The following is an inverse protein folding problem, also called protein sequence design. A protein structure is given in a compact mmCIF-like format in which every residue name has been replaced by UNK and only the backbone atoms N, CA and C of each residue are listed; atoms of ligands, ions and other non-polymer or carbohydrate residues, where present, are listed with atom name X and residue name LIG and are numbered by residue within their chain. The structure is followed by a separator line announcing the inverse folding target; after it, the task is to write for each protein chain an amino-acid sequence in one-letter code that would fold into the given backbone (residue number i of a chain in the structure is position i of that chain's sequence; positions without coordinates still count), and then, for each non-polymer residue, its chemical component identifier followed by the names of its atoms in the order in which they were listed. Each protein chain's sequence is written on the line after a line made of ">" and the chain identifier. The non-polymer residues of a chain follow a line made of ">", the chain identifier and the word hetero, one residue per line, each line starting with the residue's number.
data_IF_557615810974
#
_entry.id   IF_557615810974
#
_cell.length_a   1.000
_cell.length_b   1.000
_cell.length_c   1.000
_cell.angle_alpha   90.00
_cell.angle_beta   90.00
_cell.angle_gamma   90.00
#
_symmetry.space_group_name_H-M   'P 1'
#
loop_
_entity.id
_entity.type
_entity.pdbx_description
1 polymer ?
#
# COMPACT_ATOMS: atom_id res chain seq x y z
N UNK A 1 -15.92 4.26 -1.71
CA UNK A 1 -16.44 3.56 -0.69
C UNK A 1 -17.05 2.37 -0.72
N UNK A 2 -17.07 1.22 0.26
CA UNK A 2 -17.93 0.06 -0.14
C UNK A 2 -18.85 0.07 0.96
N UNK A 3 -20.40 -0.39 0.44
CA UNK A 3 -21.56 0.08 1.46
C UNK A 3 -22.32 -0.42 1.45
N UNK A 4 -23.76 -0.71 1.92
CA UNK A 4 -25.16 -1.73 1.97
C UNK A 4 -25.76 -0.45 1.50
N UNK A 5 -27.27 -0.88 1.48
CA UNK A 5 -28.18 -0.22 0.36
C UNK A 5 -29.22 -0.16 1.88
N UNK A 6 -30.09 1.15 1.91
CA UNK A 6 -31.10 1.15 2.71
C UNK A 6 -31.99 0.17 2.87
N UNK A 7 -32.45 0.22 4.13
CA UNK A 7 -33.36 -1.13 4.11
C UNK A 7 -34.71 -1.48 3.45
N UNK A 8 -34.68 -0.88 2.90
CA UNK A 8 -36.00 -0.94 1.98
C UNK A 8 -36.17 -1.57 0.22
N UNK A 9 -34.52 -1.42 -0.03
CA UNK A 9 -33.69 -1.26 -1.38
C UNK A 9 -33.37 -2.99 -1.60
N UNK A 10 -33.61 -3.85 -2.36
CA UNK A 10 -33.01 -5.14 -2.64
C UNK A 10 -31.96 -5.23 -3.45
N UNK A 11 -32.16 -4.14 -4.56
CA UNK A 11 -31.13 -4.38 -5.46
C UNK A 11 -31.40 -2.54 -5.94
N UNK A 12 -29.98 -1.85 -6.67
CA UNK A 12 -29.83 -0.62 -7.63
C UNK A 12 -29.71 -1.26 -8.46
N UNK A 13 -30.30 -0.29 -10.14
CA UNK A 13 -29.48 -0.14 -10.88
C UNK A 13 -28.32 0.00 -11.35
N UNK A 14 -27.81 -0.28 -12.29
CA UNK A 14 -26.12 -0.27 -12.39
C UNK A 14 -25.70 1.38 -12.64
N UNK A 15 -24.76 2.11 -12.23
CA UNK A 15 -24.54 3.29 -12.21
C UNK A 15 -25.54 4.02 -11.44
N UNK A 16 -25.61 3.80 -9.87
CA UNK A 16 -26.67 5.00 -9.08
C UNK A 16 -26.28 5.25 -7.80
N UNK A 17 -25.06 5.00 -8.21
CA UNK A 17 -23.67 5.69 -7.08
C UNK A 17 -23.23 6.59 -7.82
N UNK A 18 -22.75 7.29 -6.45
CA UNK A 18 -21.72 8.68 -7.14
C UNK A 18 -19.77 8.50 -6.71
N UNK A 19 -20.03 6.84 -7.29
CA UNK A 19 -18.57 6.18 -7.36
C UNK A 19 -18.04 4.92 -6.32
N UNK A 20 -19.80 5.11 -5.47
CA UNK A 20 -19.42 4.43 -4.58
C UNK A 20 -19.80 2.71 -5.25
N UNK A 21 -19.13 1.51 -4.24
CA UNK A 21 -19.16 -0.12 -4.42
C UNK A 21 -20.66 -0.26 -3.77
N UNK A 22 -21.78 -0.39 -4.14
CA UNK A 22 -22.63 -0.81 -3.49
C UNK A 22 -23.12 -2.50 -3.17
N UNK A 23 -22.87 -3.05 -2.54
CA UNK A 23 -23.89 -4.40 -1.79
C UNK A 23 -24.91 -4.69 -1.58
N UNK A 24 -25.65 -5.53 -2.05
CA UNK A 24 -26.80 -5.95 -1.54
C UNK A 24 -26.46 -6.04 0.21
N UNK A 25 -27.57 -5.87 1.26
CA UNK A 25 -27.01 -5.95 2.53
C UNK A 25 -26.36 -7.60 3.34
N UNK A 26 -26.96 -8.31 2.55
CA UNK A 26 -26.86 -9.74 2.97
C UNK A 26 -25.23 -10.12 2.23
N UNK A 27 -25.02 -9.60 1.33
CA UNK A 27 -23.82 -9.87 0.56
C UNK A 27 -22.81 -9.04 1.57
N UNK A 28 -22.81 -7.70 2.05
CA UNK A 28 -22.19 -6.96 2.61
C UNK A 28 -21.52 -7.70 4.45
N UNK A 29 -23.01 -8.31 5.05
CA UNK A 29 -23.10 -8.91 5.89
C UNK A 29 -21.59 -10.11 5.82
N UNK A 30 -22.01 -11.09 4.29
CA UNK A 30 -21.44 -12.12 4.59
C UNK A 30 -19.69 -11.78 4.50
N UNK A 31 -19.45 -10.68 3.60
CA UNK A 31 -18.26 -9.93 2.97
C UNK A 31 -17.44 -9.78 3.90
N UNK A 32 -18.06 -8.86 5.44
CA UNK A 32 -17.44 -8.62 6.71
C UNK A 32 -16.74 -9.28 7.40
N UNK A 33 -17.00 -10.50 7.29
CA UNK A 33 -15.98 -11.95 8.08
C UNK A 33 -14.57 -11.63 7.18
N UNK A 34 -14.63 -11.48 6.25
CA UNK A 34 -13.44 -11.87 5.69
C UNK A 34 -12.16 -10.12 5.46
N UNK A 35 -12.94 -8.99 6.03
CA UNK A 35 -12.53 -7.60 4.99
C UNK A 35 -12.39 -6.51 6.80
N UNK A 36 -11.47 -6.23 6.62
CA UNK A 36 -10.88 -5.13 7.95
C UNK A 36 -10.39 -3.76 7.19
N UNK A 37 -11.19 -2.69 7.97
CA UNK A 37 -11.22 -1.44 7.79
C UNK A 37 -10.01 -1.20 7.88
N UNK A 38 -9.59 -0.61 7.03
CA UNK A 38 -8.08 0.30 7.07
C UNK A 38 -6.91 -0.89 6.41
N UNK A 39 -7.01 -2.29 6.38
CA UNK A 39 -6.06 -3.21 5.82
C UNK A 39 -6.35 -3.76 4.59
N UNK A 40 -7.11 -4.20 4.59
CA UNK A 40 -7.86 -5.00 3.11
C UNK A 40 -8.02 -4.19 2.14
N UNK A 41 -7.01 -4.59 1.05
CA UNK A 41 -7.35 -3.90 -0.35
C UNK A 41 -8.73 -4.26 -1.58
N UNK A 42 -9.29 -3.45 -1.57
CA UNK A 42 -10.15 -2.93 -2.98
C UNK A 42 -9.09 -2.85 -3.94
N UNK A 43 -9.27 -3.69 -4.88
CA UNK A 43 -8.65 -3.73 -6.42
C UNK A 43 -10.01 -3.05 -7.36
N UNK A 44 -10.45 -2.29 -8.09
CA UNK A 44 -11.44 -2.03 -9.46
C UNK A 44 -11.02 -2.17 -10.73
N UNK A 45 -10.98 -2.99 -11.24
CA UNK A 45 -10.28 -3.28 -12.58
C UNK A 45 -11.13 -3.94 -13.89
N UNK A 46 -10.93 -3.50 -14.32
CA UNK A 46 -11.92 -3.60 -16.11
C UNK A 46 -11.79 -5.71 -16.36
N UNK A 47 -10.15 -5.70 -16.12
CA UNK A 47 -10.15 -7.39 -16.23
C UNK A 47 -9.55 -7.67 -14.89
N UNK A 48 -9.46 -9.25 -14.84
CA UNK A 48 -8.36 -9.89 -13.83
C UNK A 48 -7.97 -10.94 -14.53
N UNK A 49 -6.77 -10.28 -14.76
CA UNK A 49 -5.27 -11.63 -15.05
C UNK A 49 -5.24 -12.95 -14.05
N UNK A 50 -5.78 -14.08 -14.39
CA UNK A 50 -5.38 -15.19 -13.55
C UNK A 50 -3.78 -15.96 -13.91
N UNK A 51 -2.62 -15.59 -13.11
CA UNK A 51 -1.82 -16.29 -12.99
C UNK A 51 -1.97 -17.55 -12.81
N UNK A 52 -0.79 -18.51 -12.89
CA UNK A 52 -0.35 -19.96 -12.64
C UNK A 52 -0.04 -19.82 -10.59
N UNK A 53 0.08 -20.38 -9.86
CA UNK A 53 0.09 -20.34 -8.35
C UNK A 53 1.67 -20.24 -8.25
N UNK A 54 2.64 -20.97 -8.91
CA UNK A 54 4.14 -20.80 -8.87
C UNK A 54 4.62 -19.43 -9.16
N UNK A 55 4.08 -19.02 -10.47
CA UNK A 55 4.43 -17.60 -10.83
C UNK A 55 3.66 -16.33 -9.71
N UNK A 56 2.62 -16.86 -8.96
CA UNK A 56 2.44 -15.97 -7.81
C UNK A 56 2.87 -15.71 -6.73
N UNK A 57 3.52 -17.01 -6.43
CA UNK A 57 4.42 -17.25 -5.40
C UNK A 57 5.62 -16.52 -5.71
N UNK A 58 6.35 -16.40 -6.57
CA UNK A 58 7.95 -16.30 -7.37
C UNK A 58 7.47 -14.54 -7.31
N UNK A 59 6.47 -14.06 -7.72
CA UNK A 59 6.17 -12.46 -7.61
C UNK A 59 6.32 -12.10 -6.43
N UNK A 60 5.73 -12.73 -5.41
CA UNK A 60 5.34 -12.40 -3.72
C UNK A 60 6.43 -12.32 -3.23
N UNK A 61 7.47 -13.38 -3.38
CA UNK A 61 8.62 -13.74 -2.83
C UNK A 61 9.70 -12.50 -3.48
N UNK A 62 9.85 -12.32 -4.22
CA UNK A 62 10.32 -10.90 -5.38
C UNK A 62 9.90 -9.53 -4.73
N UNK A 63 8.71 -9.13 -4.21
CA UNK A 63 8.21 -8.50 -3.63
C UNK A 63 8.99 -8.18 -1.49
N UNK A 64 8.87 -9.43 -1.38
CA UNK A 64 8.78 -9.24 -0.15
C UNK A 64 10.67 -9.17 0.44
N UNK A 65 11.42 -9.94 -0.31
CA UNK A 65 12.77 -9.73 -0.50
C UNK A 65 13.26 -7.96 -0.44
N UNK A 66 12.37 -7.25 -1.52
CA UNK A 66 12.20 -5.97 -1.95
C UNK A 66 12.16 -5.29 -0.70
N UNK A 67 11.10 -5.48 -0.55
CA UNK A 67 10.41 -4.39 1.31
C UNK A 67 11.78 -4.65 2.32
N UNK A 68 12.22 -6.34 2.58
CA UNK A 68 13.34 -6.46 3.44
C UNK A 68 14.46 -5.76 3.56
N UNK A 69 14.68 -5.65 2.30
CA UNK A 69 15.95 -5.17 1.88
C UNK A 69 15.85 -3.37 1.83
N UNK A 70 14.82 -2.76 1.69
CA UNK A 70 14.18 -1.23 2.02
C UNK A 70 14.33 -1.04 3.24
N UNK A 71 13.82 -1.88 4.38
CA UNK A 71 13.78 -1.92 5.63
C UNK A 71 14.72 -1.95 6.35
N UNK A 72 16.10 -3.34 5.66
CA UNK A 72 17.32 -3.37 6.39
C UNK A 72 18.24 -1.58 5.83
N UNK A 73 17.84 -1.34 4.96
CA UNK A 73 18.77 0.08 4.66
C UNK A 73 18.34 1.51 5.42
N UNK A 74 16.69 1.42 5.36
CA UNK A 74 16.53 2.32 6.55
C UNK A 74 16.87 2.31 8.05
N UNK A 75 17.06 1.06 8.12
CA UNK A 75 17.35 0.99 9.90
C UNK A 75 18.91 1.24 9.97
N UNK A 76 20.04 0.73 8.61
CA UNK A 76 21.16 1.38 8.60
C UNK A 76 21.46 3.04 8.44
N UNK A 77 20.42 3.74 8.61
CA UNK A 77 19.54 4.91 8.06
C UNK A 77 19.23 6.07 7.13
N UNK A 78 18.76 6.54 7.28
CA UNK A 78 18.07 7.03 6.25
C UNK A 78 18.74 7.55 5.07
N UNK A 79 19.94 7.88 4.25
CA UNK A 79 21.03 7.99 3.68
C UNK A 79 20.39 6.60 2.58
N UNK A 80 21.37 5.82 3.60
CA UNK A 80 20.57 4.16 2.63
C UNK A 80 19.53 3.84 2.23
N UNK A 81 18.32 4.15 2.62
CA UNK A 81 17.05 4.29 2.64
C UNK A 81 16.66 4.59 1.42
N UNK A 82 16.77 5.97 1.51
CA UNK A 82 16.59 7.35 0.35
C UNK A 82 16.98 6.25 -1.00
N UNK A 83 17.43 5.42 -1.33
CA UNK A 83 17.69 4.85 -2.79
C UNK A 83 16.80 3.92 -2.89
N UNK A 84 15.88 3.79 -2.55
CA UNK A 84 14.64 3.28 -2.82
C UNK A 84 13.48 3.76 -2.80
N UNK A 85 13.77 5.09 -3.13
CA UNK A 85 12.78 6.42 -3.22
C UNK A 85 13.07 7.02 -4.90
N UNK A 86 12.19 6.99 -5.94
CA UNK A 86 12.01 7.77 -6.94
C UNK A 86 12.85 9.04 -6.58
N UNK A 87 13.27 10.28 -7.36
CA UNK A 87 13.49 11.22 -7.21
C UNK A 87 12.51 12.33 -7.31
N UNK A 88 11.31 11.81 -8.11
CA UNK A 88 10.39 12.46 -7.43
C UNK A 88 9.26 11.90 -6.96
N UNK A 89 9.41 11.13 -5.95
CA UNK A 89 8.55 10.70 -5.11
C UNK A 89 7.56 11.13 -4.03
N UNK A 90 6.53 11.37 -3.66
CA UNK A 90 5.66 11.84 -3.47
C UNK A 90 5.57 11.17 -1.91
N UNK A 91 6.06 11.59 -0.44
CA UNK A 91 5.60 11.04 0.61
C UNK A 91 4.78 12.00 1.37
N UNK A 92 3.10 11.94 2.07
CA UNK A 92 2.38 12.51 1.81
C UNK A 92 2.34 13.57 1.51
N UNK A 93 2.62 13.84 0.59
CA UNK A 93 1.76 14.73 -0.78
C UNK A 93 2.85 15.73 -1.10
N UNK A 94 4.05 15.74 -0.18
CA UNK A 94 5.05 16.56 -0.27
C UNK A 94 6.35 15.72 -0.86
N UNK A 95 6.98 16.57 -1.48
CA UNK A 95 8.63 15.79 -2.04
C UNK A 95 9.57 15.83 -1.04
N UNK A 96 10.35 14.83 -1.39
CA UNK A 96 11.07 14.17 -0.91
C UNK A 96 12.51 14.86 0.03
N UNK A 97 12.48 16.18 -0.59
CA UNK A 97 13.33 17.03 0.10
C UNK A 97 12.70 17.73 1.42
N UNK A 98 11.00 18.33 0.88
CA UNK A 98 10.81 18.83 1.83
C UNK A 98 10.32 18.06 3.10
N UNK A 99 9.49 16.89 2.67
CA UNK A 99 9.49 15.95 3.91
C UNK A 99 10.35 16.11 4.57
N UNK A 100 11.97 15.24 4.29
CA UNK A 100 13.07 15.45 5.23
C UNK A 100 12.99 16.47 6.29
N UNK A 101 12.87 17.50 5.34
CA UNK A 101 13.41 18.75 6.48
C UNK A 101 11.87 18.95 7.27
N UNK A 102 10.71 18.33 7.37
CA UNK A 102 9.80 18.51 8.10
C UNK A 102 9.70 17.56 9.07
N UNK A 103 10.12 16.00 8.99
CA UNK A 103 10.64 15.52 9.46
C UNK A 103 11.73 15.26 10.45
N UNK A 104 12.52 16.51 9.76
CA UNK A 104 14.25 16.80 10.62
C UNK A 104 14.87 15.04 10.67
N UNK A 105 14.77 14.36 9.64
CA UNK A 105 14.99 13.26 9.97
C UNK A 105 16.64 12.97 9.22
N UNK A 106 17.59 14.10 8.81
CA UNK A 106 18.31 13.60 7.78
C UNK A 106 20.00 12.68 9.15
N UNK A 107 19.19 13.40 10.58
CA UNK A 107 20.64 12.68 11.28
C UNK A 107 19.89 11.97 12.15
N UNK A 108 18.55 11.63 12.16
CA UNK A 108 18.07 10.54 13.10
C UNK A 108 18.02 9.23 12.15
N UNK A 109 17.72 8.03 13.04
CA UNK A 109 17.96 6.57 13.05
C UNK A 109 16.53 6.37 13.68
N UNK A 110 16.37 5.50 12.59
CA UNK A 110 14.83 4.50 12.98
C UNK A 110 15.14 3.51 13.71
N UNK A 111 16.08 3.22 13.84
CA UNK A 111 16.55 2.01 15.30
C UNK A 111 15.71 0.41 14.41
N UNK A 112 15.55 -0.27 15.27
CA UNK A 112 14.75 -1.28 14.74
C UNK A 112 13.37 -1.10 14.02
N UNK A 113 12.93 -1.53 13.17
CA UNK A 113 11.54 -1.53 12.52
C UNK A 113 10.90 -2.67 12.52
N UNK A 114 9.83 -2.77 13.20
CA UNK A 114 9.22 -4.17 12.85
C UNK A 114 7.89 -3.82 11.62
N UNK A 115 7.55 -4.58 10.90
CA UNK A 115 6.54 -5.08 9.84
C UNK A 115 5.52 -5.47 10.30
N UNK A 116 4.17 -5.80 10.48
CA UNK A 116 3.39 -6.69 10.90
C UNK A 116 1.98 -6.16 9.50
N UNK A 117 1.03 -6.88 9.64
CA UNK A 117 0.34 -7.15 8.38
C UNK A 117 0.48 -6.72 7.05
N UNK A 118 1.52 -7.12 6.46
CA UNK A 118 2.56 -7.17 5.23
C UNK A 118 1.61 -7.45 3.99
N UNK A 119 0.56 -6.86 3.55
CA UNK A 119 0.53 -7.02 2.07
C UNK A 119 1.16 -6.57 0.76
N UNK A 120 1.19 -7.54 -0.49
CA UNK A 120 1.82 -7.20 -1.41
C UNK A 120 0.70 -7.04 -2.38
N UNK A 121 0.33 -6.09 -3.48
CA UNK A 121 -0.72 -6.25 -4.73
C UNK A 121 0.18 -5.89 -5.77
N UNK A 122 -0.40 -6.03 -6.98
CA UNK A 122 0.19 -5.92 -8.13
C UNK A 122 -1.13 -4.70 -8.50
N UNK A 123 -0.64 -3.43 -8.70
CA UNK A 123 -1.41 -2.23 -8.80
C UNK A 123 -1.83 -2.33 -10.63
N UNK A 124 -3.68 -2.37 -10.51
CA UNK A 124 -3.49 -1.91 -12.22
C UNK A 124 -3.57 -0.94 -12.70
N UNK A 125 -2.33 -1.03 -13.79
CA UNK A 125 -1.61 0.31 -14.60
C UNK A 125 -0.58 -0.51 -15.06
N UNK A 126 -0.78 0.78 -16.43
CA UNK A 126 -0.06 0.38 -17.86
C UNK A 126 1.46 0.11 -17.38
N UNK A 127 1.83 0.56 -16.36
CA UNK A 127 3.50 -0.45 -15.94
C UNK A 127 3.61 -0.89 -14.53
N UNK A 128 4.65 -1.46 -14.92
CA UNK A 128 5.18 -2.47 -13.74
C UNK A 128 4.90 -1.54 -12.27
N UNK A 129 4.24 -1.87 -11.56
CA UNK A 129 3.41 -1.32 -10.38
C UNK A 129 3.05 -2.36 -9.22
N UNK A 130 3.08 -1.87 -7.70
CA UNK A 130 3.16 -2.75 -6.93
C UNK A 130 2.27 -1.93 -5.72
N UNK A 131 1.03 -2.23 -5.10
CA UNK A 131 0.83 -1.59 -3.73
C UNK A 131 1.57 -2.61 -2.23
N UNK A 132 2.20 -2.18 -1.71
CA UNK A 132 2.72 -2.46 -0.10
C UNK A 132 2.33 -2.00 0.73
N UNK A 133 1.64 -2.52 1.52
CA UNK A 133 0.79 -1.92 2.62
C UNK A 133 1.23 -2.66 3.87
N UNK A 134 1.54 -2.27 4.98
CA UNK A 134 2.02 -2.65 6.12
C UNK A 134 1.53 -1.67 7.28
N UNK A 135 1.79 -2.16 8.67
CA UNK A 135 1.86 -1.76 9.68
C UNK A 135 3.19 -1.30 9.96
N UNK A 136 3.64 -0.60 10.80
CA UNK A 136 5.22 -0.03 11.03
C UNK A 136 4.96 0.13 12.14
N UNK A 137 6.25 -0.15 12.96
CA UNK A 137 6.99 0.34 14.63
C UNK A 137 8.53 0.70 14.51
N UNK A 138 8.19 1.64 15.19
CA UNK A 138 9.98 2.35 15.12
C UNK A 138 9.53 3.33 16.04
N UNK A 139 11.27 3.63 16.45
CA UNK A 139 11.64 5.13 17.46
C UNK A 139 11.11 6.00 16.66
N UNK A 140 11.29 6.78 15.66
CA UNK A 140 10.89 7.81 15.02
C UNK A 140 9.46 8.06 15.17
N UNK A 141 8.57 7.24 14.32
CA UNK A 141 7.58 7.22 13.92
C UNK A 141 6.21 6.70 15.18
N UNK A 142 6.46 5.73 15.72
CA UNK A 142 5.98 5.36 16.53
C UNK A 142 5.15 3.89 15.72
N UNK A 143 4.06 3.69 16.02
CA UNK A 143 3.07 2.79 15.33
C UNK A 143 2.58 3.30 14.03
N UNK A 144 2.44 3.19 12.96
CA UNK A 144 1.82 4.12 12.03
C UNK A 144 1.60 2.93 11.06
N UNK A 145 0.63 2.94 9.71
CA UNK A 145 0.42 2.53 8.92
C UNK A 145 0.71 2.69 7.40
N UNK A 146 1.59 2.26 6.49
CA UNK A 146 2.31 2.67 5.52
C UNK A 146 1.47 2.12 4.11
N UNK A 147 1.51 3.04 3.25
CA UNK A 147 1.10 2.42 2.06
C UNK A 147 2.36 3.01 1.21
N UNK A 148 2.82 2.24 0.33
CA UNK A 148 3.82 2.56 -1.01
C UNK A 148 3.53 1.98 -2.32
N UNK A 149 3.56 3.01 -2.55
CA UNK A 149 3.52 2.76 -4.67
C UNK A 149 4.93 2.37 -5.35
N UNK A 150 5.29 0.72 -5.23
CA UNK A 150 6.54 0.75 -5.88
C UNK A 150 6.59 0.38 -7.65
N UNK A 151 7.42 0.77 -8.17
CA UNK A 151 7.13 1.13 -9.41
C UNK A 151 8.49 0.74 -10.44
N UNK A 152 8.65 -0.42 -11.28
CA UNK A 152 9.74 -0.14 -11.79
C UNK A 152 10.03 0.91 -13.14
N UNK A 153 11.60 0.87 -12.67
CA UNK A 153 11.71 2.44 -13.14
C UNK A 153 13.34 1.82 -13.93
N UNK A 154 13.39 1.48 -15.21
CA UNK A 154 14.83 0.89 -16.01
C UNK A 154 14.49 -0.55 -15.72
N UNK A 155 15.56 -0.77 -14.92
CA UNK A 155 15.92 -2.01 -14.44
C UNK A 155 15.46 -2.17 -12.71
N UNK A 156 15.30 -1.14 -12.33
CA UNK A 156 15.56 -1.23 -10.61
C UNK A 156 13.52 -0.83 -10.01
N UNK A 157 13.25 -1.23 -9.24
CA UNK A 157 11.74 -1.03 -8.41
C UNK A 157 12.19 -0.03 -7.66
N UNK A 158 11.52 1.34 -6.98
CA UNK A 158 11.65 2.69 -6.61
C UNK A 158 10.24 3.11 -6.47
N UNK A 159 10.07 3.02 -5.22
CA UNK A 159 9.01 4.23 -3.91
C UNK A 159 8.80 5.21 -5.30
N UNK A 160 7.85 5.38 -5.67
CA UNK A 160 7.10 6.53 -6.42
C UNK A 160 6.08 7.55 -5.91
N UNK A 161 5.41 6.90 -4.54
CA UNK A 161 4.61 7.64 -3.55
C UNK A 161 4.15 6.59 -1.96
N UNK A 162 4.38 7.17 -1.27
CA UNK A 162 4.47 7.00 0.27
C UNK A 162 3.41 7.45 0.77
N UNK A 163 2.33 7.06 1.65
CA UNK A 163 1.27 7.58 2.12
C UNK A 163 1.61 6.93 3.85
N UNK A 164 1.37 7.85 4.64
CA UNK A 164 1.59 7.46 5.84
C UNK A 164 0.09 7.86 7.11
N UNK A 165 -0.62 6.93 7.58
CA UNK A 165 -1.35 7.40 8.50
C UNK A 165 -1.19 6.71 9.83
N UNK A 166 -1.71 7.49 11.32
CA UNK A 166 -1.73 7.24 12.70
C UNK A 166 -2.80 6.09 12.32
N UNK A 167 -2.21 4.46 13.51
CA UNK A 167 -3.16 3.90 13.62
C UNK A 167 -3.76 4.13 15.02
#
# INVERSE_FOLDING_TARGET
>A
WLHGMPKHYVSRPPKASDGCVVLANQDLLALKKFVDIGSTQVVISERLDFVPIDVWQSHRKAALRMVDTWKKDLEKGFSKGIYHYASDVKIDGQGLIEWQKNQQISNKSFGKISIDDLTVMRYPSDKDMMLVSFKQEDKLSGEIRKQQYWMKVGTRWQIVQEDTSKL
#
